data_IF_713018333297
#
_entry.id   IF_713018333297
#
_cell.length_a   1.000
_cell.length_b   1.000
_cell.length_c   1.000
_cell.angle_alpha   90.00
_cell.angle_beta   90.00
_cell.angle_gamma   90.00
#
_symmetry.space_group_name_H-M   'P 1'
#
loop_
_entity.id
_entity.type
_entity.pdbx_description
1 polymer ?
#
# COMPACT_ATOMS: atom_id res chain seq x y z
N UNK A 1 17.02 10.50 -23.61
CA UNK A 1 16.04 10.90 -22.79
C UNK A 1 16.06 11.87 -22.04
N UNK A 2 15.68 12.98 -21.71
CA UNK A 2 15.85 14.11 -20.56
C UNK A 2 15.40 13.69 -19.33
N UNK A 3 15.40 12.12 -18.48
CA UNK A 3 14.66 12.28 -17.40
C UNK A 3 15.49 12.50 -16.36
N UNK A 4 14.91 13.33 -15.12
CA UNK A 4 16.18 13.52 -13.73
C UNK A 4 16.00 12.35 -13.02
N UNK A 5 15.27 11.41 -13.44
CA UNK A 5 16.11 9.97 -12.32
C UNK A 5 14.85 8.99 -12.78
N UNK A 6 15.73 8.01 -13.27
CA UNK A 6 15.86 6.17 -13.45
C UNK A 6 15.74 5.65 -12.64
N UNK A 7 14.41 4.75 -12.44
CA UNK A 7 14.14 3.59 -11.46
C UNK A 7 13.90 2.52 -11.95
N UNK A 8 14.87 1.63 -11.27
CA UNK A 8 15.06 0.17 -11.51
C UNK A 8 14.21 -0.57 -10.27
N UNK A 9 13.37 -1.43 -10.83
CA UNK A 9 12.68 -2.17 -9.56
C UNK A 9 13.47 -3.84 -9.93
N UNK A 10 14.12 -3.93 -9.25
CA UNK A 10 14.70 -5.70 -9.42
C UNK A 10 14.25 -6.71 -8.12
N UNK A 11 14.26 -7.78 -8.34
CA UNK A 11 14.32 -8.72 -6.98
C UNK A 11 15.37 -8.95 -6.36
N UNK A 12 15.32 -9.17 -5.18
CA UNK A 12 16.41 -9.05 -4.40
C UNK A 12 17.48 -10.21 -4.42
N UNK A 13 17.36 -10.91 -5.26
CA UNK A 13 18.03 -11.97 -5.78
C UNK A 13 19.06 -11.17 -7.01
N UNK A 14 18.68 -9.98 -7.27
CA UNK A 14 19.29 -9.19 -8.35
C UNK A 14 20.44 -8.11 -8.20
N UNK A 15 20.45 -8.30 -6.62
CA UNK A 15 21.46 -7.43 -6.05
C UNK A 15 23.07 -7.42 -6.04
N UNK A 16 23.72 -7.87 -6.76
CA UNK A 16 24.78 -7.82 -7.49
C UNK A 16 24.90 -7.27 -8.94
N UNK A 17 23.77 -6.98 -9.19
CA UNK A 17 23.46 -6.01 -10.62
C UNK A 17 23.61 -4.68 -9.97
N UNK A 18 23.68 -4.44 -8.36
CA UNK A 18 23.28 -2.95 -8.47
C UNK A 18 24.61 -2.29 -9.05
N UNK A 19 25.80 -2.56 -8.35
CA UNK A 19 26.89 -1.85 -8.71
C UNK A 19 27.28 -2.16 -10.32
N UNK A 20 27.14 -3.14 -11.13
CA UNK A 20 27.44 -2.99 -12.77
C UNK A 20 26.44 -2.35 -13.04
N UNK A 21 25.43 -1.85 -12.71
CA UNK A 21 24.25 -0.91 -13.69
C UNK A 21 24.88 0.53 -13.32
N UNK A 22 25.21 0.67 -12.08
CA UNK A 22 26.35 2.49 -11.81
C UNK A 22 27.63 2.15 -12.37
N UNK A 23 28.55 1.33 -12.49
CA UNK A 23 29.59 0.97 -13.50
C UNK A 23 28.88 1.22 -14.87
N UNK A 24 28.19 0.81 -15.55
CA UNK A 24 27.82 1.09 -16.36
C UNK A 24 27.58 2.61 -17.17
N UNK A 25 26.63 2.80 -15.83
CA UNK A 25 26.55 4.56 -16.03
C UNK A 25 27.52 5.68 -16.32
N UNK A 26 28.68 5.07 -15.41
CA UNK A 26 29.57 5.94 -15.22
C UNK A 26 30.45 5.59 -16.78
N UNK A 27 30.63 4.41 -17.25
CA UNK A 27 31.57 4.30 -18.28
C UNK A 27 30.74 5.19 -19.08
N UNK A 28 29.53 4.61 -19.28
CA UNK A 28 28.64 5.75 -20.58
C UNK A 28 29.11 7.11 -20.58
N UNK A 29 29.61 7.76 -19.39
CA UNK A 29 29.74 9.06 -19.00
C UNK A 29 28.28 9.69 -18.98
N UNK A 30 27.25 8.92 -18.07
CA UNK A 30 25.97 9.27 -17.41
C UNK A 30 26.01 9.80 -16.04
N UNK A 31 25.05 10.52 -15.64
CA UNK A 31 25.51 11.20 -14.02
C UNK A 31 24.35 9.68 -13.23
N UNK A 32 25.68 8.54 -12.46
CA UNK A 32 25.16 7.56 -12.26
C UNK A 32 24.22 7.80 -10.94
N UNK A 33 23.93 9.37 -10.10
CA UNK A 33 23.15 10.07 -9.32
C UNK A 33 22.19 9.94 -9.62
N UNK A 34 21.26 9.71 -10.64
CA UNK A 34 20.37 9.58 -11.23
C UNK A 34 19.88 8.24 -11.28
N UNK A 35 20.59 6.91 -11.22
CA UNK A 35 19.76 6.03 -11.66
C UNK A 35 20.23 4.93 -9.80
N UNK A 36 18.78 5.13 -9.60
CA UNK A 36 18.05 4.67 -8.16
C UNK A 36 17.63 2.92 -8.44
N UNK A 37 17.68 2.00 -7.66
CA UNK A 37 17.57 0.27 -7.38
C UNK A 37 16.91 0.23 -6.43
N UNK A 38 15.66 0.03 -6.77
CA UNK A 38 14.91 -0.60 -5.56
C UNK A 38 15.11 -2.31 -5.27
N UNK A 39 15.47 -3.09 -4.39
CA UNK A 39 15.41 -4.45 -4.55
C UNK A 39 14.21 -4.97 -3.47
N UNK A 40 13.53 -5.54 -4.14
CA UNK A 40 12.09 -6.11 -3.85
C UNK A 40 12.29 -7.07 -2.91
N UNK A 41 11.72 -7.67 -2.06
CA UNK A 41 12.27 -9.16 -1.31
C UNK A 41 11.26 -9.95 -1.71
N UNK A 42 11.42 -11.46 -1.66
CA UNK A 42 10.36 -12.15 -2.20
C UNK A 42 9.17 -12.31 -1.12
N UNK A 43 7.78 -12.72 -1.61
CA UNK A 43 6.38 -12.74 -1.33
C UNK A 43 6.40 -14.22 -1.41
N UNK A 44 6.38 -14.38 0.11
CA UNK A 44 5.72 -16.17 0.14
C UNK A 44 4.16 -16.13 0.43
N UNK A 45 3.41 -17.13 -0.17
CA UNK A 45 2.47 -17.21 0.37
C UNK A 45 1.82 -18.57 0.73
N UNK A 46 0.98 -18.32 1.86
CA UNK A 46 0.36 -19.14 2.82
C UNK A 46 -0.78 -19.42 2.48
N UNK A 47 -1.63 -20.65 2.94
CA UNK A 47 -3.19 -20.83 2.67
C UNK A 47 -2.83 -20.90 4.92
N UNK A 48 -3.44 -20.43 5.24
CA UNK A 48 -3.50 -20.27 6.79
C UNK A 48 -2.27 -20.50 7.29
N UNK A 49 -1.90 -21.30 7.87
CA UNK A 49 -0.33 -21.98 8.40
C UNK A 49 0.36 -22.58 7.47
N UNK A 50 -0.06 -23.27 6.05
CA UNK A 50 0.90 -23.83 5.35
C UNK A 50 1.53 -22.98 4.25
N UNK A 51 2.59 -23.23 3.97
CA UNK A 51 3.35 -22.38 2.84
C UNK A 51 3.07 -23.10 1.34
N UNK A 52 2.05 -22.41 0.85
CA UNK A 52 1.65 -22.84 -0.76
C UNK A 52 3.47 -23.16 -1.60
N UNK A 53 3.71 -24.39 -2.07
CA UNK A 53 4.43 -24.56 -2.66
C UNK A 53 4.49 -23.82 -3.91
N UNK A 54 6.15 -23.67 -4.75
CA UNK A 54 5.76 -22.88 -5.72
C UNK A 54 6.89 -23.44 -6.42
N UNK A 55 7.38 -23.84 -7.57
CA UNK A 55 8.00 -24.62 -8.43
C UNK A 55 8.07 -24.06 -9.70
N UNK A 56 8.86 -23.30 -10.34
CA UNK A 56 9.07 -23.07 -11.90
C UNK A 56 9.28 -23.84 -12.95
N UNK A 57 10.09 -24.79 -11.88
CA UNK A 57 10.86 -25.92 -12.72
C UNK A 57 9.91 -26.83 -12.71
N UNK A 58 8.70 -27.46 -11.98
CA UNK A 58 7.93 -28.12 -11.93
C UNK A 58 6.55 -27.35 -12.53
N UNK A 59 6.53 -26.33 -12.92
CA UNK A 59 5.22 -25.59 -13.45
C UNK A 59 4.22 -25.40 -12.66
N UNK A 60 4.57 -26.07 -11.21
CA UNK A 60 3.33 -25.13 -9.86
C UNK A 60 3.62 -23.91 -9.58
N UNK A 61 3.34 -23.18 -9.77
CA UNK A 61 3.25 -21.57 -9.00
C UNK A 61 1.49 -21.43 -9.66
N UNK A 62 1.59 -19.96 -8.84
CA UNK A 62 0.25 -19.31 -8.49
C UNK A 62 0.54 -17.91 -8.95
N UNK A 63 0.18 -17.73 -10.04
CA UNK A 63 0.37 -16.26 -11.09
C UNK A 63 -0.10 -15.09 -10.36
N UNK A 64 -0.11 -14.09 -10.72
CA UNK A 64 -0.66 -13.02 -10.39
C UNK A 64 -1.87 -13.06 -10.57
N UNK A 65 -2.44 -13.23 -11.64
CA UNK A 65 -3.93 -13.45 -12.11
C UNK A 65 -4.63 -13.88 -11.23
N UNK A 66 -4.40 -15.00 -11.03
CA UNK A 66 -4.69 -16.25 -10.31
C UNK A 66 -4.88 -15.82 -8.63
N UNK A 67 -3.56 -15.44 -7.88
CA UNK A 67 -3.78 -14.38 -6.92
C UNK A 67 -5.13 -13.28 -6.72
N UNK A 68 -4.75 -12.46 -7.97
CA UNK A 68 -5.94 -11.10 -7.95
C UNK A 68 -7.46 -11.70 -8.24
N UNK A 69 -7.55 -13.11 -9.22
CA UNK A 69 -9.09 -13.41 -9.48
C UNK A 69 -9.38 -14.30 -7.85
N UNK A 70 -8.71 -14.86 -6.86
CA UNK A 70 -9.10 -15.35 -5.94
C UNK A 70 -9.21 -14.28 -4.75
N UNK A 71 -8.66 -13.47 -4.28
CA UNK A 71 -8.37 -12.47 -3.03
C UNK A 71 -9.10 -10.95 -3.32
N UNK A 72 -9.22 -10.90 -4.52
CA UNK A 72 -9.61 -9.61 -5.18
C UNK A 72 -8.62 -8.17 -5.43
N UNK A 73 -8.40 -7.50 -6.69
CA UNK A 73 -7.53 -6.65 -6.88
C UNK A 73 -7.35 -5.78 -5.55
N UNK A 74 -8.25 -5.13 -4.75
CA UNK A 74 -7.92 -4.30 -3.82
C UNK A 74 -6.76 -5.40 -2.47
N UNK A 75 -7.61 -6.70 -2.00
CA UNK A 75 -6.63 -7.01 -1.42
C UNK A 75 -5.18 -7.21 -1.75
N UNK A 76 -4.91 -7.95 -2.95
CA UNK A 76 -4.03 -8.06 -3.52
C UNK A 76 -3.27 -6.87 -3.94
N UNK A 77 -3.26 -5.83 -4.15
CA UNK A 77 -2.19 -4.75 -4.03
C UNK A 77 -1.52 -4.02 -2.64
N UNK A 78 -3.39 -4.33 -2.03
CA UNK A 78 -2.92 -3.52 -0.08
C UNK A 78 -2.23 -4.79 0.23
N UNK A 79 -2.07 -6.26 0.34
CA UNK A 79 -1.34 -6.76 0.89
C UNK A 79 0.43 -6.64 0.47
N UNK A 80 0.41 -6.56 -0.93
CA UNK A 80 1.58 -6.11 -1.29
C UNK A 80 2.41 -4.72 -0.92
N UNK A 81 1.71 -3.80 -0.54
CA UNK A 81 2.01 -2.59 -0.61
C UNK A 81 2.09 -2.21 1.06
N UNK A 82 1.87 -2.94 2.46
CA UNK A 82 1.40 -2.90 3.22
C UNK A 82 3.04 -3.47 4.30
N UNK A 83 3.48 -4.03 3.37
CA UNK A 83 5.09 -3.83 3.87
C UNK A 83 6.12 -3.66 3.04
N UNK A 84 7.46 -2.68 3.49
CA UNK A 84 8.59 -2.21 2.71
C UNK A 84 9.20 -2.88 2.09
N UNK A 85 9.61 -2.53 0.74
CA UNK A 85 9.99 -3.50 -0.54
C UNK A 85 11.68 -4.16 0.26
N UNK A 86 11.90 -3.65 0.94
CA UNK A 86 13.20 -4.61 2.07
C UNK A 86 12.84 -5.70 3.09
N UNK A 87 11.29 -5.92 2.92
CA UNK A 87 10.98 -6.77 4.04
C UNK A 87 10.32 -8.00 3.35
N UNK A 88 10.74 -9.06 3.71
CA UNK A 88 9.49 -10.31 3.34
C UNK A 88 8.12 -10.25 3.41
N UNK A 89 7.20 -10.71 2.52
CA UNK A 89 6.37 -10.54 2.60
C UNK A 89 5.58 -11.68 3.13
N UNK A 90 5.16 -12.57 4.00
CA UNK A 90 4.13 -13.22 4.15
C UNK A 90 2.94 -13.19 4.01
N UNK A 91 2.43 -13.98 2.79
CA UNK A 91 1.18 -13.03 2.10
C UNK A 91 0.18 -14.38 2.31
N UNK A 92 -0.69 -13.89 3.28
CA UNK A 92 -1.85 -15.39 3.52
C UNK A 92 -3.15 -15.05 3.04
N UNK A 93 -3.32 -16.11 2.21
CA UNK A 93 -4.22 -16.03 1.41
C UNK A 93 -5.94 -16.06 1.72
N UNK A 94 -5.87 -17.00 2.45
CA UNK A 94 -6.90 -17.47 3.70
C UNK A 94 -7.37 -15.97 4.51
N UNK A 95 -6.22 -14.83 5.20
CA UNK A 95 -6.76 -13.78 5.45
C UNK A 95 -7.19 -12.86 4.46
N UNK A 96 -6.54 -12.80 3.56
CA UNK A 96 -6.76 -12.24 2.11
C UNK A 96 -8.08 -11.91 1.88
N UNK A 97 -8.84 -13.18 2.04
CA UNK A 97 -10.44 -13.63 1.68
C UNK A 97 -11.47 -13.57 2.69
N UNK A 98 -11.06 -13.30 3.53
CA UNK A 98 -11.90 -12.99 4.80
C UNK A 98 -12.75 -11.73 4.68
N UNK A 99 -13.84 -11.62 4.72
CA UNK A 99 -14.92 -10.41 5.09
C UNK A 99 -15.25 -10.25 7.07
N UNK A 100 -13.65 -10.31 7.28
CA UNK A 100 -13.75 -10.07 8.78
C UNK A 100 -13.06 -8.73 9.42
N UNK A 101 -12.74 -8.30 10.47
CA UNK A 101 -12.19 -6.87 10.99
C UNK A 101 -10.65 -7.73 10.92
N UNK A 102 -10.36 -8.32 11.12
CA UNK A 102 -8.71 -9.41 11.27
C UNK A 102 -8.67 -9.11 9.33
N UNK A 103 -9.24 -8.83 8.64
CA UNK A 103 -8.20 -8.80 6.93
C UNK A 103 -8.07 -7.05 7.28
N UNK A 104 -7.27 -6.09 7.24
CA UNK A 104 -6.90 -5.27 6.89
C UNK A 104 -7.50 -4.55 5.57
N UNK A 105 -7.91 -4.90 4.85
CA UNK A 105 -8.46 -4.24 3.52
C UNK A 105 -10.12 -4.64 3.91
N UNK A 106 -10.73 -5.42 4.22
CA UNK A 106 -11.94 -5.47 5.04
C UNK A 106 -12.18 -4.21 5.83
N UNK A 107 -11.67 -4.43 6.28
CA UNK A 107 -11.11 -2.67 7.94
C UNK A 107 -11.26 -1.55 7.39
N UNK A 108 -10.54 -0.74 6.40
CA UNK A 108 -10.42 -0.15 5.93
C UNK A 108 -11.62 0.37 4.89
N UNK A 109 -12.31 -0.82 4.16
CA UNK A 109 -13.33 -0.94 3.46
C UNK A 109 -14.33 -0.67 4.40
N UNK A 110 -14.31 -0.97 5.43
CA UNK A 110 -15.63 -0.92 6.43
C UNK A 110 -16.01 0.05 6.96
N UNK A 111 -14.68 0.89 7.55
CA UNK A 111 -14.36 2.44 7.37
C UNK A 111 -15.60 3.47 6.85
N UNK A 112 -14.63 3.10 5.45
CA UNK A 112 -15.39 3.79 4.02
C UNK A 112 -16.96 3.55 4.17
N UNK A 113 -17.32 2.25 4.34
CA UNK A 113 -18.89 2.17 3.96
C UNK A 113 -19.58 2.81 5.36
N UNK A 114 -19.03 2.90 6.44
CA UNK A 114 -19.90 3.53 7.57
C UNK A 114 -19.70 5.35 7.41
N UNK A 115 -18.46 5.98 6.95
CA UNK A 115 -19.05 7.55 6.38
C UNK A 115 -19.88 7.69 5.45
N UNK A 116 -19.78 6.70 4.26
CA UNK A 116 -20.84 6.96 3.44
C UNK A 116 -22.08 6.38 3.80
N UNK A 117 -22.71 5.56 4.72
CA UNK A 117 -23.89 5.27 5.60
C UNK A 117 -24.19 6.31 6.02
N UNK A 118 -23.63 7.38 6.78
CA UNK A 118 -23.39 8.29 7.36
C UNK A 118 -24.12 9.12 6.49
N UNK A 119 -23.57 9.54 5.64
CA UNK A 119 -24.28 10.60 4.33
C UNK A 119 -25.18 10.21 4.11
N UNK A 120 -25.55 9.20 3.65
CA UNK A 120 -27.22 8.13 3.38
C UNK A 120 -28.18 9.04 4.20
N UNK A 121 -27.70 8.93 5.13
CA UNK A 121 -28.43 8.64 6.78
C UNK A 121 -29.00 10.57 6.82
N UNK A 122 -28.11 10.95 6.61
CA UNK A 122 -27.91 12.05 6.72
C UNK A 122 -29.65 12.92 5.53
N UNK A 123 -29.18 12.47 4.54
CA UNK A 123 -29.82 12.59 3.10
C UNK A 123 -31.52 12.31 3.83
N UNK A 124 -31.01 10.84 4.44
CA UNK A 124 -32.87 10.49 4.29
C UNK A 124 -33.60 11.09 5.24
N UNK A 125 -32.88 11.82 6.08
CA UNK A 125 -33.27 12.34 7.15
C UNK A 125 -33.22 13.91 7.03
N UNK A 126 -33.24 14.41 5.89
CA UNK A 126 -33.21 15.48 5.59
C UNK A 126 -32.51 16.52 6.01
N UNK A 127 -31.40 16.58 6.41
CA UNK A 127 -30.63 16.76 7.05
C UNK A 127 -29.67 17.39 6.03
N UNK A 128 -28.95 18.39 5.90
CA UNK A 128 -28.05 18.95 4.79
C UNK A 128 -26.60 18.93 5.88
N UNK A 129 -25.75 18.53 4.82
CA UNK A 129 -24.60 18.65 5.76
C UNK A 129 -24.35 20.03 5.00
N UNK A 130 -23.69 20.98 5.81
CA UNK A 130 -23.07 22.43 5.20
C UNK A 130 -21.96 22.89 6.47
N UNK A 131 -20.61 22.99 5.42
CA UNK A 131 -19.42 23.21 5.71
C UNK A 131 -19.42 24.05 6.69
N UNK A 132 -19.70 25.48 6.51
CA UNK A 132 -19.55 26.64 7.12
C UNK A 132 -19.87 26.05 8.25
N UNK A 133 -21.41 25.58 8.84
CA UNK A 133 -22.05 25.12 9.99
C UNK A 133 -20.59 24.16 11.08
N UNK A 134 -20.36 23.59 10.08
CA UNK A 134 -19.20 22.44 10.45
C UNK A 134 -17.77 23.40 10.96
N UNK A 135 -17.38 23.97 10.11
CA UNK A 135 -16.39 25.05 10.97
C UNK A 135 -16.43 25.80 11.68
N UNK A 136 -17.97 26.04 11.97
CA UNK A 136 -17.84 27.34 13.16
C UNK A 136 -18.26 26.15 14.33
N UNK A 137 -18.65 25.57 14.25
CA UNK A 137 -18.88 24.32 15.66
C UNK A 137 -17.31 23.73 15.51
N UNK A 138 -15.84 23.63 15.27
CA UNK A 138 -15.21 23.07 15.36
C UNK A 138 -14.46 22.67 16.83
N UNK A 139 -14.76 24.16 17.66
CA UNK A 139 -14.84 23.90 19.03
C UNK A 139 -15.47 23.15 20.13
N UNK A 140 -16.91 22.69 19.50
CA UNK A 140 -17.29 21.27 19.85
C UNK A 140 -17.30 20.12 20.00
N UNK A 141 -15.94 19.51 19.04
CA UNK A 141 -15.24 18.36 19.13
C UNK A 141 -14.05 18.41 20.17
N UNK A 142 -14.98 18.07 21.68
CA UNK A 142 -13.23 18.10 22.52
C UNK A 142 -13.42 17.01 22.98
N UNK A 143 -14.28 15.46 22.80
CA UNK A 143 -13.97 14.18 22.97
C UNK A 143 -12.43 13.74 22.24
N UNK A 144 -11.54 12.85 23.17
CA UNK A 144 -10.91 12.61 23.18
C UNK A 144 -10.71 12.08 21.36
N UNK A 145 -11.14 11.08 20.90
CA UNK A 145 -11.42 10.12 19.99
C UNK A 145 -11.66 11.47 18.86
N UNK A 146 -12.23 12.51 19.09
CA UNK A 146 -12.19 13.14 17.97
C UNK A 146 -10.98 14.61 17.69
N UNK A 147 -10.38 14.56 19.09
CA UNK A 147 -8.81 15.27 18.76
C UNK A 147 -8.09 14.35 18.09
N UNK A 148 -7.79 12.97 18.55
CA UNK A 148 -6.82 12.63 17.41
C UNK A 148 -7.29 12.05 16.48
N UNK A 149 -8.72 12.35 15.81
CA UNK A 149 -8.86 11.83 14.44
C UNK A 149 -8.29 13.32 14.01
N UNK A 150 -8.61 14.43 14.44
CA UNK A 150 -8.17 15.44 13.67
C UNK A 150 -6.63 16.09 13.74
N UNK A 151 -6.10 15.09 14.66
CA UNK A 151 -4.31 15.08 14.93
C UNK A 151 -3.67 14.33 13.89
N UNK A 152 -4.74 13.28 13.32
CA UNK A 152 -3.89 12.34 12.39
C UNK A 152 -4.46 12.54 10.86
N UNK A 153 -5.86 13.37 10.76
CA UNK A 153 -6.00 14.12 9.61
C UNK A 153 -4.86 15.15 8.90
N UNK A 154 -4.59 16.15 10.18
CA UNK A 154 -3.51 16.92 9.83
C UNK A 154 -2.14 16.35 9.38
N UNK A 155 -1.59 15.33 9.99
CA UNK A 155 -0.30 14.55 9.88
C UNK A 155 -0.55 13.75 7.77
N UNK A 156 -1.25 13.96 7.95
CA UNK A 156 -1.71 12.91 6.34
C UNK A 156 -0.95 13.69 4.70
N UNK A 157 -1.32 15.17 5.29
CA UNK A 157 -0.53 15.89 3.78
C UNK A 157 0.89 15.20 4.07
N UNK A 158 1.96 15.41 4.92
CA UNK A 158 3.36 15.52 5.26
C UNK A 158 3.92 13.68 5.09
N UNK A 159 2.74 12.54 5.85
CA UNK A 159 2.74 11.10 5.62
C UNK A 159 2.91 11.04 4.28
N UNK A 160 1.62 11.77 3.41
CA UNK A 160 1.58 11.21 1.70
C UNK A 160 2.87 11.78 1.05
N UNK A 161 3.83 12.79 1.50
CA UNK A 161 4.38 13.55 1.00
C UNK A 161 6.08 12.74 1.39
N UNK A 162 5.77 12.39 2.64
CA UNK A 162 7.60 11.51 2.99
C UNK A 162 7.11 10.11 2.40
N UNK A 163 5.77 9.20 2.37
CA UNK A 163 5.98 8.32 1.73
C UNK A 163 6.27 8.10 0.10
N UNK A 164 5.91 9.08 -0.66
CA UNK A 164 6.14 9.16 -2.02
C UNK A 164 7.86 9.90 -2.30
N UNK A 165 8.23 10.38 -1.40
CA UNK A 165 9.66 10.84 -0.98
C UNK A 165 10.71 9.24 -0.80
N UNK A 166 10.44 8.86 -0.23
CA UNK A 166 10.43 7.60 0.07
C UNK A 166 10.13 6.17 -0.94
N UNK A 167 9.55 6.31 -1.68
CA UNK A 167 8.52 5.45 -2.49
C UNK A 167 8.53 4.24 -1.49
N UNK A 168 7.59 4.21 -0.67
CA UNK A 168 7.46 3.36 0.42
C UNK A 168 5.99 4.18 0.94
N UNK A 169 4.76 3.13 0.53
CA UNK A 169 3.98 3.51 0.85
C UNK A 169 2.93 3.00 1.87
N UNK A 170 3.61 1.92 2.78
CA UNK A 170 3.31 1.08 3.97
C UNK A 170 3.49 2.42 5.12
#
# INVERSE_FOLDING_TARGET
>A
RGYDRIVYVFGADHHGYVARLKGMAQALALDASRVEILLVQFAVLYEGNERVQMSTRAGQFVTLRQLREDVGADAARFFYVMRSHEQHLDFDLELARKHTNDNPVYYVQYAHARVASLFRQLEEKQLGYNRASGDAARDKLTHEAEQDLMTLLLSFPETVSAAAKARSPQ
#
